data_IF_261670946115
#
_entry.id   IF_261670946115
#
_cell.length_a   1.000
_cell.length_b   1.000
_cell.length_c   1.000
_cell.angle_alpha   90.00
_cell.angle_beta   90.00
_cell.angle_gamma   90.00
#
_symmetry.space_group_name_H-M   'P 1'
#
loop_
_entity.id
_entity.type
_entity.pdbx_description
1 polymer ?
#
# COMPACT_ATOMS: atom_id res chain seq x y z
N UNK A 1 -15.35 18.90 3.15
CA UNK A 1 -15.26 19.00 1.78
C UNK A 1 -13.99 19.45 1.35
N UNK A 2 -13.45 18.93 0.79
CA UNK A 2 -11.80 18.93 0.47
C UNK A 2 -12.41 20.50 -0.68
N UNK A 3 -12.75 20.91 -1.34
CA UNK A 3 -13.11 22.03 -1.87
C UNK A 3 -14.20 22.74 -1.10
N UNK A 4 -14.06 23.73 -0.21
CA UNK A 4 -14.56 25.01 -0.45
C UNK A 4 -15.67 25.43 -0.84
N UNK A 5 -16.63 25.19 -0.93
CA UNK A 5 -17.96 25.88 -2.30
C UNK A 5 -17.41 27.16 -2.43
N UNK A 6 -16.72 27.60 -3.44
CA UNK A 6 -17.04 28.89 -3.69
C UNK A 6 -18.05 29.11 -4.83
N UNK A 7 -18.28 30.53 -4.34
CA UNK A 7 -19.07 31.27 -4.89
C UNK A 7 -19.52 31.51 -6.56
N UNK A 8 -20.80 31.00 -7.41
CA UNK A 8 -21.24 31.10 -8.57
C UNK A 8 -19.94 31.04 -9.76
N UNK A 9 -20.26 30.25 -10.63
CA UNK A 9 -19.03 30.68 -11.35
C UNK A 9 -19.14 31.95 -12.75
N UNK A 10 -17.69 32.84 -12.46
CA UNK A 10 -17.49 33.94 -13.01
C UNK A 10 -16.79 33.77 -14.17
N UNK A 11 -16.93 34.48 -15.30
CA UNK A 11 -16.36 34.98 -16.67
C UNK A 11 -14.38 35.60 -16.07
N UNK A 12 -14.76 35.75 -15.17
CA UNK A 12 -13.53 36.50 -14.54
C UNK A 12 -12.23 35.09 -13.91
N UNK A 13 -13.14 34.17 -12.66
CA UNK A 13 -12.94 33.02 -12.20
C UNK A 13 -12.67 32.19 -13.40
N UNK A 14 -13.48 32.02 -14.76
CA UNK A 14 -12.77 31.22 -15.51
C UNK A 14 -11.96 31.51 -16.53
N UNK A 15 -11.77 32.65 -16.35
CA UNK A 15 -10.68 32.94 -17.31
C UNK A 15 -8.94 33.02 -16.77
N UNK A 16 -9.21 33.29 -15.16
CA UNK A 16 -8.23 33.17 -14.06
C UNK A 16 -8.21 32.15 -13.02
N UNK A 17 -8.43 30.85 -13.03
CA UNK A 17 -8.83 30.06 -11.98
C UNK A 17 -7.85 29.65 -10.76
N UNK A 18 -8.35 29.79 -9.83
CA UNK A 18 -7.79 29.05 -8.64
C UNK A 18 -6.61 28.25 -8.52
N UNK A 19 -6.32 27.81 -7.24
CA UNK A 19 -5.32 26.46 -7.38
C UNK A 19 -6.31 25.35 -7.58
N UNK A 20 -7.47 25.62 -6.99
CA UNK A 20 -8.26 24.56 -6.86
C UNK A 20 -8.81 23.66 -7.97
N UNK A 21 -8.92 24.63 -9.29
CA UNK A 21 -8.96 24.24 -10.56
C UNK A 21 -8.23 23.68 -11.30
N UNK A 22 -7.25 23.94 -10.47
CA UNK A 22 -5.61 23.23 -11.35
C UNK A 22 -5.40 21.92 -11.31
N UNK A 23 -4.85 21.48 -12.39
CA UNK A 23 -4.08 20.24 -11.78
C UNK A 23 -2.61 19.81 -11.04
N UNK A 24 -3.21 19.24 -10.50
CA UNK A 24 -2.00 18.54 -8.77
C UNK A 24 -1.08 17.34 -9.28
N UNK A 25 -0.40 17.54 -9.96
CA UNK A 25 0.66 16.08 -10.51
C UNK A 25 1.17 15.18 -9.18
N UNK A 26 1.51 14.21 -9.47
CA UNK A 26 1.81 13.20 -8.25
C UNK A 26 3.71 13.51 -8.56
N UNK A 27 4.13 14.23 -7.07
CA UNK A 27 5.12 14.81 -7.67
C UNK A 27 6.06 13.71 -6.52
N UNK A 28 7.01 13.25 -7.15
CA UNK A 28 7.92 12.14 -7.14
C UNK A 28 9.09 12.48 -6.27
N UNK A 29 8.86 12.23 -4.84
CA UNK A 29 10.11 12.01 -4.42
C UNK A 29 11.20 10.44 -4.33
N UNK A 30 11.86 10.26 -5.16
CA UNK A 30 12.11 9.53 -5.50
C UNK A 30 13.94 9.92 -5.63
N UNK A 31 14.50 10.83 -4.30
CA UNK A 31 16.18 10.83 -4.06
C UNK A 31 16.29 11.51 -2.90
N UNK A 32 17.43 11.75 -2.69
CA UNK A 32 17.53 13.13 -1.74
C UNK A 32 16.82 14.00 -1.64
N UNK A 33 15.61 14.66 -0.90
CA UNK A 33 15.15 15.65 -0.79
C UNK A 33 15.50 16.75 -0.04
N UNK A 34 15.46 18.25 -0.53
CA UNK A 34 15.85 18.88 0.40
C UNK A 34 15.11 20.10 0.38
N UNK A 35 15.59 21.10 1.03
CA UNK A 35 14.30 22.17 1.12
C UNK A 35 14.59 23.46 -0.52
N UNK A 36 15.90 22.73 -0.78
CA UNK A 36 16.10 24.04 -2.20
C UNK A 36 15.58 22.83 -3.54
N UNK A 37 15.52 21.71 -3.24
CA UNK A 37 14.55 20.46 -4.09
C UNK A 37 13.62 21.00 -4.13
N UNK A 38 12.58 21.01 -2.80
CA UNK A 38 11.48 21.44 -2.92
C UNK A 38 11.13 22.91 -3.37
N UNK A 39 12.20 24.04 -2.87
CA UNK A 39 12.00 25.41 -3.70
C UNK A 39 12.08 25.35 -5.45
N UNK A 40 12.59 24.92 -5.63
CA UNK A 40 12.84 24.61 -7.38
C UNK A 40 11.70 24.03 -7.92
N UNK A 41 11.09 22.49 -7.24
CA UNK A 41 10.33 21.94 -8.21
C UNK A 41 8.89 22.75 -8.07
N UNK A 42 8.83 23.28 -6.81
CA UNK A 42 6.99 24.56 -6.66
C UNK A 42 7.21 25.59 -7.79
N UNK A 43 8.35 25.90 -7.46
CA UNK A 43 8.46 27.15 -8.48
C UNK A 43 8.38 26.70 -10.48
N UNK A 44 8.89 25.14 -10.50
CA UNK A 44 8.82 24.87 -12.21
C UNK A 44 7.15 24.63 -12.50
N UNK A 45 6.81 23.84 -11.26
CA UNK A 45 4.62 23.75 -11.12
C UNK A 45 4.24 24.76 -11.32
N UNK A 46 4.49 25.86 -10.51
CA UNK A 46 4.11 27.46 -10.98
C UNK A 46 4.03 28.05 -12.06
N UNK A 47 5.42 28.15 -12.36
CA UNK A 47 5.36 28.13 -13.89
C UNK A 47 4.65 27.25 -15.03
N UNK A 48 4.73 26.31 -14.66
CA UNK A 48 3.65 25.36 -15.70
C UNK A 48 1.70 25.47 -15.17
N UNK A 49 1.80 26.09 -14.60
CA UNK A 49 0.52 26.87 -14.42
C UNK A 49 -0.22 25.51 -13.18
N UNK A 50 0.42 25.15 -12.28
CA UNK A 50 -0.14 23.72 -11.52
C UNK A 50 -0.61 24.33 -10.40
N UNK A 51 -1.92 24.12 -9.65
CA UNK A 51 -2.72 24.12 -8.76
C UNK A 51 -1.73 23.62 -7.24
N UNK A 52 -0.85 22.78 -7.68
CA UNK A 52 0.14 22.03 -6.49
C UNK A 52 0.70 21.08 -6.86
N UNK A 53 0.61 19.96 -5.44
CA UNK A 53 1.79 18.54 -6.15
C UNK A 53 1.08 17.80 -5.25
N UNK A 54 1.12 16.34 -5.08
CA UNK A 54 0.76 15.20 -4.18
C UNK A 54 2.45 14.49 -3.69
N UNK A 55 3.04 15.26 -2.49
CA UNK A 55 3.99 14.73 -2.33
C UNK A 55 3.91 13.47 -2.14
N UNK A 56 5.17 12.35 -3.09
CA UNK A 56 4.42 10.74 -3.37
C UNK A 56 5.92 10.35 -3.18
N UNK A 57 5.96 9.87 -2.37
CA UNK A 57 7.58 8.47 -2.19
C UNK A 57 7.32 7.57 -2.84
N UNK A 58 9.01 7.46 -3.63
CA UNK A 58 8.94 7.19 -4.85
C UNK A 58 9.91 5.74 -4.97
N UNK A 59 10.30 5.12 -5.59
CA UNK A 59 11.34 4.22 -5.52
C UNK A 59 13.15 5.00 -5.69
N UNK A 60 13.89 5.43 -5.08
CA UNK A 60 14.58 5.98 -4.89
C UNK A 60 14.35 7.04 -4.40
N UNK A 61 13.74 7.25 -3.14
CA UNK A 61 13.57 8.42 -2.16
C UNK A 61 15.12 7.31 -1.02
N UNK A 62 15.70 8.99 -0.85
CA UNK A 62 16.64 8.63 0.44
C UNK A 62 16.64 9.09 2.04
N UNK A 63 15.23 9.54 1.93
CA UNK A 63 14.94 10.14 3.12
C UNK A 63 14.04 9.20 3.99
N UNK A 64 14.20 9.09 5.05
CA UNK A 64 13.48 7.56 5.66
C UNK A 64 11.90 8.59 5.74
N UNK A 65 10.87 7.12 5.44
CA UNK A 65 9.81 7.26 5.32
C UNK A 65 9.15 7.88 6.82
N UNK A 66 8.12 8.57 6.91
CA UNK A 66 7.43 9.17 8.21
C UNK A 66 8.82 9.49 9.59
N UNK A 67 9.92 9.58 9.17
CA UNK A 67 10.86 9.91 9.88
C UNK A 67 11.09 11.58 10.18
N UNK A 68 11.57 12.19 11.16
CA UNK A 68 11.47 13.46 11.49
C UNK A 68 11.91 14.18 9.92
N UNK A 69 13.18 13.95 9.30
CA UNK A 69 13.39 14.86 8.55
C UNK A 69 12.35 14.90 7.39
N UNK A 70 11.61 13.93 6.81
CA UNK A 70 10.77 13.89 5.65
C UNK A 70 9.64 14.71 5.82
N UNK A 71 9.20 14.51 7.57
CA UNK A 71 8.05 15.42 7.76
C UNK A 71 8.15 16.68 7.90
N UNK A 72 9.27 17.14 8.54
CA UNK A 72 9.77 18.45 8.26
C UNK A 72 9.85 19.41 6.63
N UNK A 73 10.33 18.15 5.72
CA UNK A 73 10.47 18.64 4.67
C UNK A 73 8.83 18.95 4.04
N UNK A 74 8.01 17.57 4.14
CA UNK A 74 6.20 18.00 4.46
C UNK A 74 5.67 19.27 4.85
N UNK A 75 6.31 19.13 5.96
CA UNK A 75 5.69 20.51 6.29
C UNK A 75 6.50 21.87 5.91
N UNK A 76 7.50 21.85 5.23
CA UNK A 76 8.47 22.91 4.58
C UNK A 76 7.57 23.04 3.28
N UNK A 77 7.48 21.82 2.76
CA UNK A 77 6.72 21.60 1.33
C UNK A 77 5.25 22.68 1.43
N UNK A 78 4.97 22.34 3.06
CA UNK A 78 3.35 23.01 2.52
C UNK A 78 3.40 24.48 2.90
N UNK A 79 4.23 25.01 3.61
CA UNK A 79 4.23 26.07 4.13
C UNK A 79 4.59 26.93 2.73
N UNK A 80 5.34 26.85 1.84
CA UNK A 80 5.59 26.72 0.54
C UNK A 80 4.68 27.03 -0.70
N UNK A 81 3.95 26.09 -0.28
CA UNK A 81 2.62 25.92 -1.69
C UNK A 81 1.58 27.08 -0.87
N UNK A 82 1.36 27.56 0.34
CA UNK A 82 0.46 28.60 0.69
C UNK A 82 1.45 29.66 0.30
N UNK A 83 2.55 30.05 0.58
CA UNK A 83 3.68 31.66 -0.11
C UNK A 83 2.86 31.48 -1.11
N UNK A 84 2.84 30.73 -2.15
CA UNK A 84 2.87 30.59 -3.26
C UNK A 84 0.98 29.99 -3.64
N UNK A 85 0.44 30.34 -3.18
CA UNK A 85 -1.07 30.08 -3.28
C UNK A 85 -1.39 28.47 -4.16
N UNK A 86 -0.26 27.89 -3.44
CA UNK A 86 -0.90 26.36 -3.92
C UNK A 86 -1.24 25.61 -2.84
N UNK A 87 -1.53 24.30 -3.56
CA UNK A 87 -2.38 23.67 -2.82
C UNK A 87 -0.96 22.21 -2.54
N UNK A 88 -1.26 21.57 -1.23
CA UNK A 88 0.03 20.42 -0.67
C UNK A 88 -1.00 19.30 -0.65
N UNK A 89 -0.81 18.04 -1.80
CA UNK A 89 -1.68 17.10 -1.30
C UNK A 89 -0.43 16.03 -0.60
N UNK A 90 -1.41 14.93 -0.03
CA UNK A 90 -0.44 13.70 0.72
C UNK A 90 -0.51 12.82 0.35
N UNK A 91 -0.13 11.78 0.23
CA UNK A 91 0.06 10.07 -0.17
C UNK A 91 0.50 9.33 1.13
N UNK A 92 -0.59 8.88 1.12
CA UNK A 92 -0.64 8.11 2.39
C UNK A 92 0.20 6.38 2.56
N UNK A 93 1.29 6.21 1.39
CA UNK A 93 2.62 5.15 1.70
C UNK A 93 3.71 5.51 0.96
N UNK A 94 4.73 4.69 1.65
CA UNK A 94 5.77 4.49 0.56
C UNK A 94 5.91 4.03 -0.53
N UNK A 95 5.47 4.88 -1.77
CA UNK A 95 5.39 3.75 -2.95
C UNK A 95 3.49 3.54 -3.03
N UNK A 96 3.82 2.29 -3.19
CA UNK A 96 2.39 1.59 -3.73
C UNK A 96 2.22 0.34 -3.33
N UNK A 97 1.61 -0.29 -2.77
CA UNK A 97 -0.04 0.00 -2.58
C UNK A 97 -0.52 0.34 -1.11
N UNK A 98 -0.74 1.45 -1.05
CA UNK A 98 -1.39 1.66 0.25
C UNK A 98 -1.53 0.42 1.41
N UNK A 99 -0.87 0.35 2.40
CA UNK A 99 -1.73 -0.64 3.71
C UNK A 99 0.00 -1.07 4.56
N UNK A 100 1.49 -0.78 3.83
CA UNK A 100 1.89 -1.56 4.43
C UNK A 100 2.92 -0.22 5.38
N UNK A 101 2.55 1.12 4.93
CA UNK A 101 3.33 2.16 5.48
C UNK A 101 4.51 2.28 5.51
N UNK A 102 4.99 2.27 4.30
CA UNK A 102 6.55 1.73 4.11
C UNK A 102 6.78 0.47 5.08
N UNK A 103 6.61 -0.45 5.55
CA UNK A 103 7.07 -1.40 6.46
C UNK A 103 6.34 -1.43 7.99
N UNK A 104 6.39 -0.43 8.16
CA UNK A 104 6.14 0.48 9.64
C UNK A 104 4.71 -0.30 10.33
N UNK A 105 3.75 -1.08 9.26
CA UNK A 105 2.72 -1.38 9.93
C UNK A 105 2.61 -3.17 9.96
N UNK A 106 3.27 -3.47 8.66
CA UNK A 106 3.41 -4.91 8.51
C UNK A 106 4.86 -5.43 8.94
N UNK A 107 5.60 -4.95 9.54
CA UNK A 107 6.51 -5.38 10.36
C UNK A 107 6.10 -6.49 11.79
N UNK A 108 5.18 -6.18 12.26
CA UNK A 108 4.13 -7.30 12.81
C UNK A 108 3.44 -7.96 11.93
N UNK A 109 3.80 -9.25 12.11
CA UNK A 109 3.64 -10.46 11.20
C UNK A 109 1.99 -10.56 11.49
N UNK A 110 1.42 -10.22 13.02
CA UNK A 110 -0.03 -10.04 12.60
C UNK A 110 -0.86 -8.92 11.78
N UNK A 111 -0.32 -8.70 11.49
CA UNK A 111 -0.99 -7.26 10.41
C UNK A 111 -0.79 -7.73 9.10
N UNK A 112 0.14 -8.84 8.61
CA UNK A 112 0.27 -8.86 7.31
C UNK A 112 -0.79 -9.70 6.72
N UNK A 113 -0.57 -9.71 5.26
CA UNK A 113 -1.90 -9.97 4.51
C UNK A 113 -2.02 -11.96 4.43
N UNK A 114 -3.23 -12.28 4.90
CA UNK A 114 -3.22 -13.93 4.61
C UNK A 114 -4.05 -14.33 3.48
N UNK A 115 -3.34 -15.43 3.10
CA UNK A 115 -4.00 -15.95 1.60
C UNK A 115 -4.40 -17.21 2.16
N UNK A 116 -5.60 -17.88 1.02
CA UNK A 116 -5.36 -19.24 1.01
C UNK A 116 -4.57 -20.23 -0.48
N UNK A 117 -4.01 -21.06 0.56
CA UNK A 117 -3.56 -22.09 -0.26
C UNK A 117 -3.61 -23.38 -0.80
N UNK A 118 -4.66 -23.51 -2.20
CA UNK A 118 -5.24 -25.09 -2.09
C UNK A 118 -4.37 -25.84 -3.13
N UNK A 119 -4.16 -26.54 -2.83
CA UNK A 119 -2.81 -27.58 -2.93
C UNK A 119 -3.35 -29.00 -3.31
N UNK A 120 -2.91 -30.09 -4.28
CA UNK A 120 -2.61 -31.38 -4.27
C UNK A 120 -1.48 -31.81 -3.46
N UNK A 121 -0.65 -31.06 -2.97
CA UNK A 121 0.78 -31.17 -2.44
C UNK A 121 0.59 -31.22 -0.69
N UNK A 122 0.72 -32.11 -0.10
CA UNK A 122 0.83 -31.96 1.20
C UNK A 122 2.37 -30.80 1.94
N UNK A 123 1.81 -29.99 2.20
CA UNK A 123 2.81 -28.88 2.79
C UNK A 123 3.38 -28.78 4.33
N UNK A 124 2.66 -29.75 4.98
CA UNK A 124 3.07 -30.01 6.15
C UNK A 124 4.75 -30.49 6.59
N UNK A 125 5.32 -29.57 7.27
CA UNK A 125 6.95 -29.78 7.69
C UNK A 125 7.48 -29.37 6.56
N UNK A 126 7.32 -28.72 5.01
CA UNK A 126 7.84 -28.62 4.42
C UNK A 126 8.26 -27.23 4.24
N UNK A 127 9.49 -26.99 3.93
CA UNK A 127 10.38 -26.08 4.24
C UNK A 127 9.80 -24.86 2.72
N UNK A 128 9.38 -24.08 2.02
CA UNK A 128 9.49 -23.81 0.86
C UNK A 128 10.59 -22.07 0.95
N UNK A 129 10.84 -22.45 -0.05
CA UNK A 129 12.06 -20.54 -0.31
C UNK A 129 11.16 -19.75 -1.25
N UNK A 130 10.89 -18.42 -0.64
CA UNK A 130 10.10 -17.77 -1.68
C UNK A 130 11.21 -17.38 -3.03
N UNK A 131 10.74 -17.11 -3.84
CA UNK A 131 11.05 -16.58 -4.86
C UNK A 131 11.62 -15.31 -4.77
N UNK A 132 13.45 -15.44 -5.11
CA UNK A 132 14.35 -14.20 -4.99
C UNK A 132 13.96 -13.44 -6.60
N UNK A 133 13.71 -11.84 -5.75
CA UNK A 133 14.06 -10.99 -6.97
C UNK A 133 12.80 -10.10 -8.03
N UNK A 134 11.28 -10.83 -7.08
CA UNK A 134 10.05 -9.96 -7.75
C UNK A 134 10.17 -8.72 -7.17
N UNK A 135 10.24 -7.76 -8.17
CA UNK A 135 9.79 -6.46 -7.21
C UNK A 135 8.24 -6.04 -7.96
N UNK A 136 7.69 -6.88 -7.77
CA UNK A 136 5.76 -6.93 -7.51
C UNK A 136 5.19 -6.76 -6.06
N UNK A 137 4.25 -6.45 -6.02
CA UNK A 137 3.45 -6.28 -4.51
C UNK A 137 2.72 -7.42 -4.46
N UNK A 138 2.61 -8.61 -4.96
CA UNK A 138 2.50 -9.50 -4.36
C UNK A 138 2.51 -10.12 -3.29
N UNK A 139 1.29 -11.36 -2.71
CA UNK A 139 1.72 -11.99 -1.54
C UNK A 139 2.69 -13.17 -2.01
N UNK A 140 3.69 -13.22 -0.58
CA UNK A 140 4.97 -14.29 -0.90
C UNK A 140 4.56 -15.14 -0.06
N UNK A 141 4.73 -16.56 -1.02
CA UNK A 141 5.06 -17.82 0.34
C UNK A 141 5.41 -17.87 1.48
N UNK A 142 5.21 -18.15 2.30
CA UNK A 142 5.62 -18.50 3.92
C UNK A 142 5.81 -19.30 4.30
N UNK A 143 6.82 -20.29 5.41
CA UNK A 143 6.62 -21.51 5.82
C UNK A 143 5.65 -20.91 6.96
N UNK A 144 4.58 -19.66 7.35
CA UNK A 144 3.54 -19.75 8.17
C UNK A 144 2.54 -19.87 7.94
N UNK A 145 2.05 -21.34 8.14
CA UNK A 145 0.90 -21.65 7.71
C UNK A 145 0.20 -22.51 9.00
N UNK A 146 -1.21 -22.50 8.38
CA UNK A 146 -2.03 -23.05 9.48
C UNK A 146 -2.77 -24.28 8.87
N UNK A 147 -3.18 -25.58 8.46
CA UNK A 147 -3.76 -26.36 7.48
C UNK A 147 -5.12 -26.13 7.99
N UNK A 148 -6.08 -25.93 7.02
CA UNK A 148 -7.79 -25.66 7.15
C UNK A 148 -8.27 -27.32 6.97
N UNK A 149 -8.57 -27.78 6.20
CA UNK A 149 -8.49 -29.27 6.02
C UNK A 149 -8.01 -29.55 4.94
N UNK A 150 -8.13 -30.90 4.50
CA UNK A 150 -8.00 -31.98 3.96
C UNK A 150 -9.36 -32.35 3.28
N UNK A 151 -9.04 -32.79 1.63
CA UNK A 151 -10.34 -32.72 0.64
C UNK A 151 -9.75 -33.61 0.36
N UNK A 152 -11.24 -34.47 -0.62
CA UNK A 152 -11.10 -35.32 -1.97
C UNK A 152 -11.52 -34.20 -3.18
N UNK A 153 -10.99 -34.26 -4.02
CA UNK A 153 -11.10 -33.42 -5.41
C UNK A 153 -11.27 -34.71 -6.39
N UNK A 154 -12.28 -34.12 -7.38
CA UNK A 154 -12.71 -35.12 -8.56
C UNK A 154 -12.22 -34.12 -9.63
N UNK A 155 -11.51 -33.71 -10.73
CA UNK A 155 -11.20 -33.13 -11.58
C UNK A 155 -11.82 -34.11 -13.13
N UNK A 156 -12.59 -33.15 -13.87
CA UNK A 156 -13.09 -34.51 -15.03
C UNK A 156 -12.66 -33.12 -16.21
N UNK A 157 -11.55 -33.43 -17.68
CA UNK A 157 -11.06 -32.44 -18.56
C UNK A 157 -10.71 -30.79 -17.70
N UNK A 158 -10.03 -31.25 -16.55
CA UNK A 158 -9.66 -29.84 -15.88
C UNK A 158 -11.02 -28.98 -15.15
N UNK A 159 -11.85 -29.57 -15.00
CA UNK A 159 -12.47 -28.77 -14.37
C UNK A 159 -13.40 -29.41 -13.05
N UNK A 160 -13.24 -28.52 -11.89
CA UNK A 160 -13.95 -29.63 -10.89
C UNK A 160 -15.34 -29.63 -10.78
N UNK A 161 -15.12 -31.26 -10.79
CA UNK A 161 -16.34 -32.14 -11.17
C UNK A 161 -17.36 -32.27 -9.37
N UNK A 162 -16.42 -32.52 -8.65
CA UNK A 162 -16.89 -32.89 -7.53
C UNK A 162 -15.75 -32.88 -6.42
N UNK A 163 -15.94 -32.40 -5.06
CA UNK A 163 -15.48 -32.27 -3.61
C UNK A 163 -16.33 -32.51 -2.58
N UNK A 164 -14.79 -33.29 -1.72
CA UNK A 164 -15.29 -33.64 -0.24
C UNK A 164 -14.42 -33.36 1.24
N UNK A 165 -14.69 -32.57 1.78
CA UNK A 165 -13.93 -32.55 2.83
C UNK A 165 -14.18 -33.86 3.73
N UNK A 166 -12.49 -34.17 3.89
CA UNK A 166 -11.79 -35.49 4.38
C UNK A 166 -11.96 -35.14 6.01
N UNK A 167 -12.60 -35.91 6.82
CA UNK A 167 -11.97 -35.91 8.31
C UNK A 167 -10.60 -36.59 8.14
N UNK A 168 -10.31 -36.86 9.77
CA UNK A 168 -8.71 -36.94 10.15
C UNK A 168 -8.88 -38.77 9.56
N UNK A 169 -8.11 -39.54 9.02
CA UNK A 169 -8.00 -40.38 9.20
C UNK A 169 -9.12 -41.03 7.77
N UNK A 170 -9.78 -40.20 7.51
CA UNK A 170 -10.54 -41.09 6.41
C UNK A 170 -10.00 -40.86 4.55
N UNK A 171 -10.20 -41.82 4.22
CA UNK A 171 -9.37 -42.22 2.77
C UNK A 171 -10.05 -41.87 1.78
N UNK A 172 -9.18 -41.11 0.75
CA UNK A 172 -9.68 -40.48 -0.70
C UNK A 172 -9.94 -42.07 -1.39
N UNK A 173 -11.49 -41.76 -1.84
CA UNK A 173 -12.43 -42.17 -2.67
C UNK A 173 -11.58 -42.73 -3.82
N UNK A 174 -11.58 -44.46 -4.01
CA UNK A 174 -11.09 -44.26 -5.98
C UNK A 174 -11.60 -43.42 -7.72
N UNK A 175 -10.70 -42.75 -7.70
CA UNK A 175 -10.76 -41.56 -9.10
C UNK A 175 -11.27 -40.13 -8.23
N UNK A 176 -10.86 -40.27 -7.14
CA UNK A 176 -10.25 -38.58 -6.59
C UNK A 176 -8.75 -38.18 -6.29
N UNK A 177 -8.61 -37.23 -5.87
CA UNK A 177 -7.28 -36.57 -5.71
C UNK A 177 -7.29 -35.93 -4.41
N UNK A 178 -6.27 -36.48 -3.43
CA UNK A 178 -6.13 -35.90 -2.31
C UNK A 178 -6.00 -33.94 -2.51
N UNK A 179 -6.27 -32.94 -1.94
CA UNK A 179 -5.98 -32.04 -1.90
C UNK A 179 -6.16 -31.32 -0.70
N UNK A 180 -5.16 -29.99 -0.45
CA UNK A 180 -5.07 -29.44 1.50
C UNK A 180 -5.52 -28.20 1.02
N UNK A 181 -6.33 -27.30 2.28
CA UNK A 181 -6.37 -26.03 2.14
C UNK A 181 -5.22 -25.72 3.27
N UNK A 182 -4.73 -24.51 2.90
CA UNK A 182 -3.99 -24.20 4.18
C UNK A 182 -3.81 -21.97 4.40
N UNK A 183 -4.26 -21.54 5.18
CA UNK A 183 -4.26 -20.41 5.23
C UNK A 183 -3.00 -20.03 5.67
N UNK A 184 -2.07 -19.22 4.94
CA UNK A 184 -0.68 -18.68 5.33
C UNK A 184 -0.19 -17.13 5.16
N UNK A 185 0.60 -16.57 6.42
CA UNK A 185 0.29 -15.36 6.43
C UNK A 185 1.51 -14.97 5.14
N UNK A 186 1.74 -14.00 4.64
CA UNK A 186 2.53 -13.21 3.64
C UNK A 186 3.96 -13.32 4.40
N UNK A 187 4.93 -13.81 3.43
CA UNK A 187 6.46 -13.34 4.15
C UNK A 187 7.12 -12.19 3.35
N UNK A 188 8.28 -12.36 3.58
CA UNK A 188 9.03 -10.91 3.27
C UNK A 188 8.95 -10.60 1.97
N UNK A 189 8.98 -9.08 1.57
CA UNK A 189 8.69 -8.96 0.04
C UNK A 189 9.59 -7.22 -0.04
N UNK A 190 10.73 -7.15 -1.13
CA UNK A 190 11.48 -6.45 -1.22
C UNK A 190 10.69 -4.95 -1.45
N UNK A 191 9.50 -4.99 -2.49
CA UNK A 191 8.20 -4.25 -2.75
C UNK A 191 7.98 -3.75 -1.45
N UNK A 192 7.53 -3.92 -0.32
CA UNK A 192 6.91 -3.20 1.19
C UNK A 192 8.43 -3.67 2.39
N UNK A 193 9.43 -2.84 1.46
CA UNK A 193 10.81 -3.14 2.29
C UNK A 193 11.14 -4.42 3.36
N UNK A 194 10.99 -4.91 2.85
CA UNK A 194 11.07 -6.60 2.62
C UNK A 194 9.77 -6.87 4.36
N UNK A 195 9.10 -6.11 4.73
CA UNK A 195 8.02 -6.94 5.25
C UNK A 195 6.50 -7.54 4.24
N UNK A 196 5.42 -7.61 4.44
CA UNK A 196 4.71 -8.11 3.83
C UNK A 196 3.17 -6.72 3.08
N UNK A 197 2.17 -6.97 2.28
CA UNK A 197 1.21 -6.45 2.34
C UNK A 197 0.14 -6.80 3.46
N UNK A 198 -0.89 -5.53 3.53
CA UNK A 198 -1.63 -5.39 4.83
C UNK A 198 -2.85 -6.28 4.66
N UNK A 199 -3.09 -6.75 5.79
CA UNK A 199 -4.25 -7.37 6.01
C UNK A 199 -5.41 -6.48 6.41
N UNK A 200 -5.86 -6.66 5.27
CA UNK A 200 -6.75 -5.10 4.62
C UNK A 200 -8.70 -5.83 5.58
N UNK A 201 -8.73 -7.37 5.88
CA UNK A 201 -9.52 -7.74 6.66
C UNK A 201 -9.78 -7.71 8.01
N UNK A 202 -8.55 -7.93 8.53
CA UNK A 202 -8.39 -6.85 9.79
C UNK A 202 -8.29 -5.40 10.46
N UNK A 203 -9.59 -5.02 11.07
CA UNK A 203 -9.81 -4.10 11.62
C UNK A 203 -8.37 -3.25 12.48
N UNK A 204 -7.75 -4.09 12.88
CA UNK A 204 -6.94 -3.74 13.46
C UNK A 204 -5.47 -2.97 12.95
N UNK A 205 -5.43 -3.87 11.88
CA UNK A 205 -4.36 -3.43 10.66
C UNK A 205 -4.40 -2.36 10.13
N UNK A 206 -6.21 -2.41 10.03
CA UNK A 206 -6.49 -0.80 9.16
C UNK A 206 -6.18 0.29 10.30
N UNK A 207 -6.78 -0.04 11.49
CA UNK A 207 -7.15 0.91 12.22
C UNK A 207 -5.12 1.22 12.75
N UNK A 208 -4.00 0.63 12.72
CA UNK A 208 -2.60 0.73 12.52
C UNK A 208 -2.31 1.81 11.91
N UNK A 209 -2.40 0.96 10.33
CA UNK A 209 -2.32 2.06 9.23
C UNK A 209 -2.46 3.41 9.49
N UNK A 210 -3.69 3.55 9.68
CA UNK A 210 -4.23 5.25 10.17
C UNK A 210 -3.30 5.97 11.10
N UNK A 211 -3.10 5.44 12.25
CA UNK A 211 -2.25 5.91 13.07
C UNK A 211 -0.60 6.36 12.67
N UNK A 212 -0.24 5.18 11.98
CA UNK A 212 1.18 5.60 11.21
C UNK A 212 1.23 6.23 9.83
N UNK A 213 0.43 6.92 9.26
CA UNK A 213 0.17 7.51 8.32
C UNK A 213 -0.59 8.62 8.55
N UNK A 214 -2.20 8.75 8.15
CA UNK A 214 -3.19 9.58 8.58
C UNK A 214 -2.76 10.72 9.75
N UNK A 215 -2.26 9.45 11.13
CA UNK A 215 -2.72 10.64 12.49
C UNK A 215 -1.41 11.31 12.25
N UNK A 216 -0.66 10.90 11.79
CA UNK A 216 1.02 11.51 11.82
C UNK A 216 1.29 12.86 10.72
N UNK A 217 0.00 12.71 9.99
CA UNK A 217 -0.09 14.01 8.49
C UNK A 217 -0.85 15.00 9.79
N UNK A 218 -2.04 14.25 10.40
CA UNK A 218 -2.90 15.42 10.97
C UNK A 218 -2.28 15.84 12.10
N UNK A 219 -1.24 15.05 13.00
CA UNK A 219 -0.33 15.95 14.45
C UNK A 219 0.48 16.94 13.76
N UNK A 220 0.99 16.95 11.99
CA UNK A 220 2.01 17.69 11.59
C UNK A 220 1.05 18.67 11.30
N UNK A 221 -0.33 18.93 10.31
CA UNK A 221 -0.24 19.87 9.68
C UNK A 221 -1.74 20.13 10.00
N UNK A 222 -3.23 19.04 10.89
CA UNK A 222 -4.12 19.04 11.30
C UNK A 222 -5.15 20.48 11.12
N UNK A 223 -3.90 21.63 12.45
CA UNK A 223 -4.16 22.81 12.76
C UNK A 223 -4.89 23.70 11.50
N UNK A 224 -4.27 23.65 10.19
CA UNK A 224 -4.33 24.42 9.24
C UNK A 224 -4.77 24.99 8.33
#
# INVERSE_FOLDING_TARGET
MLYKKTNELTKEKFQNPGSEYRATPFWAWNCKMTKEKVDHTLSVLKEMGMGGGHVHCRTGMDNTYMGEEFLGLVKYTNEKCKEMGMLTWLYDEDRWPSGAGGGLVTKDHQYRIRFLVFTPENLDGKELHAAVGSSNGQAVRSNERTRLGRYQVKLVDSYLADYALLEEGEQVKEGYDEWFAYLEVSGDNAWFNDQAYLNTLDKKAVERFIQVTHEKYEELLGDE
#
